data_IF_394395748337
#
_entry.id   IF_394395748337
#
_cell.length_a   1.000
_cell.length_b   1.000
_cell.length_c   1.000
_cell.angle_alpha   90.00
_cell.angle_beta   90.00
_cell.angle_gamma   90.00
#
_symmetry.space_group_name_H-M   'P 1'
#
loop_
_entity.id
_entity.type
_entity.pdbx_description
1 polymer ?
#
# COMPACT_ATOMS: atom_id res chain seq x y z
N UNK A 1 3.37 43.87 -1.47
CA UNK A 1 4.29 42.89 -1.33
C UNK A 1 3.76 41.31 -1.48
N UNK A 2 4.36 41.23 -3.04
CA UNK A 2 4.18 39.98 -2.96
C UNK A 2 5.24 38.43 -3.02
N UNK A 3 4.97 37.62 -2.20
CA UNK A 3 6.51 36.88 -1.75
C UNK A 3 5.74 35.78 -2.36
N UNK A 4 6.58 35.96 -3.53
CA UNK A 4 7.01 34.80 -4.64
C UNK A 4 7.44 33.37 -3.92
N UNK A 5 6.79 32.34 -3.77
CA UNK A 5 7.52 30.96 -2.98
C UNK A 5 7.34 29.87 -4.26
N UNK A 6 8.82 29.65 -4.95
CA UNK A 6 8.71 28.27 -5.64
C UNK A 6 8.88 27.19 -5.01
N UNK A 7 8.37 27.01 -4.31
CA UNK A 7 8.02 25.04 -3.39
C UNK A 7 8.87 24.28 -4.68
N UNK A 8 9.86 23.94 -4.50
CA UNK A 8 10.42 23.25 -5.42
C UNK A 8 9.92 21.68 -5.52
N UNK A 9 9.45 21.25 -6.59
CA UNK A 9 8.89 19.91 -6.91
C UNK A 9 10.48 19.20 -7.01
N UNK A 10 10.20 17.51 -5.74
CA UNK A 10 11.10 17.07 -5.57
C UNK A 10 10.81 16.43 -7.13
N UNK A 11 11.65 16.04 -8.00
CA UNK A 11 11.64 14.81 -8.79
C UNK A 11 12.51 13.76 -8.17
N UNK A 12 12.20 13.03 -7.59
CA UNK A 12 12.01 11.11 -7.10
C UNK A 12 12.02 10.36 -8.27
N UNK A 13 12.74 10.44 -8.87
CA UNK A 13 12.53 9.39 -10.50
C UNK A 13 12.82 7.98 -9.95
N UNK A 14 11.57 7.51 -8.85
CA UNK A 14 11.46 6.23 -8.55
C UNK A 14 10.80 5.31 -9.68
N UNK A 15 11.48 4.38 -10.19
CA UNK A 15 10.20 3.11 -10.81
C UNK A 15 9.62 2.69 -9.26
N UNK A 16 8.59 3.25 -8.80
CA UNK A 16 7.89 2.66 -7.85
C UNK A 16 7.67 1.23 -8.39
N UNK A 17 8.09 0.56 -7.53
CA UNK A 17 7.74 -1.02 -7.95
C UNK A 17 6.45 -1.20 -7.35
N UNK A 18 5.31 -1.90 -8.46
CA UNK A 18 4.29 -2.13 -7.94
C UNK A 18 4.18 -3.46 -6.89
N UNK A 19 3.88 -2.81 -5.67
CA UNK A 19 3.41 -3.68 -4.79
C UNK A 19 2.28 -4.77 -5.14
N UNK A 20 1.86 -5.68 -4.95
CA UNK A 20 0.73 -6.21 -5.38
C UNK A 20 -0.01 -6.84 -4.17
N UNK A 21 -0.80 -6.83 -4.06
CA UNK A 21 -1.96 -7.45 -2.69
C UNK A 21 -1.97 -8.98 -2.83
N UNK A 22 -1.37 -9.67 -1.76
CA UNK A 22 -0.89 -11.07 -1.78
C UNK A 22 -2.20 -11.71 -1.66
N UNK A 23 -3.48 -11.15 -0.76
CA UNK A 23 -4.68 -11.87 -1.14
C UNK A 23 -5.07 -12.14 -2.11
N UNK A 24 -5.19 -11.14 -3.59
CA UNK A 24 -5.60 -11.25 -4.76
C UNK A 24 -4.59 -12.13 -5.40
N UNK A 25 -3.93 -12.29 -5.26
CA UNK A 25 -2.53 -13.00 -6.06
C UNK A 25 -2.88 -14.57 -5.58
N UNK A 26 -3.42 -15.30 -4.45
CA UNK A 26 -3.92 -16.35 -4.22
C UNK A 26 -4.47 -16.66 -5.30
N UNK A 27 -5.35 -15.47 -5.76
CA UNK A 27 -6.48 -15.86 -6.87
C UNK A 27 -5.51 -15.76 -8.51
N UNK A 28 -4.65 -15.53 -8.48
CA UNK A 28 -3.83 -15.09 -9.12
C UNK A 28 -4.23 -14.03 -10.00
N UNK A 29 -4.95 -12.98 -9.65
CA UNK A 29 -5.47 -11.85 -9.89
C UNK A 29 -4.66 -10.80 -9.69
N UNK A 30 -3.59 -10.20 -10.34
CA UNK A 30 -3.24 -8.59 -10.05
C UNK A 30 -3.06 -7.89 -10.23
N UNK A 31 -3.69 -7.27 -8.54
CA UNK A 31 -4.02 -6.00 -8.35
C UNK A 31 -3.47 -5.38 -7.41
N UNK A 32 -3.29 -3.79 -7.49
CA UNK A 32 -1.92 -3.30 -6.94
C UNK A 32 -2.68 -3.06 -5.10
N UNK A 33 -1.75 -3.09 -4.41
CA UNK A 33 -1.69 -2.85 -3.10
C UNK A 33 -1.48 -1.75 -2.39
N UNK A 34 -2.99 -0.79 -1.81
CA UNK A 34 -2.19 0.23 -0.92
C UNK A 34 -2.61 0.44 0.82
N UNK A 35 -2.17 -0.80 1.11
CA UNK A 35 -2.14 -0.82 2.60
C UNK A 35 -1.39 -2.04 3.01
N UNK A 36 -0.51 -2.32 3.36
CA UNK A 36 0.00 -3.26 4.25
C UNK A 36 -0.36 -3.38 5.46
N UNK A 37 -1.09 -4.66 5.78
CA UNK A 37 -1.28 -5.16 7.32
C UNK A 37 -0.06 -5.49 8.06
N UNK A 38 0.30 -4.90 9.18
CA UNK A 38 1.31 -5.38 10.16
C UNK A 38 1.22 -6.85 11.20
N UNK A 39 -0.24 -7.18 11.08
CA UNK A 39 -0.74 -8.08 11.66
C UNK A 39 -0.96 -9.37 11.48
N UNK A 40 -1.25 -9.46 10.10
CA UNK A 40 -1.25 -10.61 9.14
C UNK A 40 0.26 -10.38 8.04
N UNK A 41 0.73 -9.65 8.25
CA UNK A 41 1.85 -9.60 7.21
C UNK A 41 2.05 -9.40 5.70
N UNK A 42 0.76 -9.02 5.17
CA UNK A 42 0.00 -9.22 4.12
C UNK A 42 -0.05 -7.88 3.53
N UNK A 43 0.22 -7.27 2.27
CA UNK A 43 -0.18 -6.10 1.01
C UNK A 43 -1.52 -6.70 0.84
N UNK A 44 -2.38 -5.31 0.70
CA UNK A 44 -3.80 -5.58 0.45
C UNK A 44 -4.08 -4.33 -0.95
N UNK A 45 -4.93 -4.90 -1.44
CA UNK A 45 -5.92 -3.50 -2.37
C UNK A 45 -6.88 -3.27 -1.59
N UNK A 46 -8.01 -2.31 -1.95
CA UNK A 46 -8.61 -1.30 -1.67
C UNK A 46 -9.82 -2.42 -1.20
N UNK A 47 -10.18 -3.46 -1.94
CA UNK A 47 -11.44 -3.91 -1.77
C UNK A 47 -10.70 -5.24 -0.53
N UNK A 48 -9.87 -5.35 -0.55
CA UNK A 48 -9.56 -6.48 0.72
C UNK A 48 -9.65 -5.85 1.68
N UNK A 49 -8.53 -4.60 1.99
CA UNK A 49 -8.52 -4.01 3.30
C UNK A 49 -10.15 -3.62 3.68
N UNK A 50 -10.79 -2.97 2.80
CA UNK A 50 -12.12 -2.73 3.15
C UNK A 50 -12.93 -3.84 3.49
N UNK A 51 -12.62 -4.83 3.18
CA UNK A 51 -13.14 -6.30 3.72
C UNK A 51 -12.51 -6.34 5.08
N UNK A 52 -11.21 -6.32 5.19
CA UNK A 52 -10.96 -6.72 6.67
C UNK A 52 -11.19 -5.83 7.80
N UNK A 53 -10.86 -4.72 7.13
CA UNK A 53 -11.79 -3.69 8.11
C UNK A 53 -12.80 -3.65 8.71
N UNK A 54 -14.20 -4.22 8.25
CA UNK A 54 -15.34 -5.09 8.43
C UNK A 54 -15.28 -6.39 9.68
N UNK A 55 -14.49 -6.78 9.30
CA UNK A 55 -14.66 -7.98 10.16
C UNK A 55 -13.25 -8.20 11.37
N UNK A 56 -12.92 -9.38 11.76
CA UNK A 56 -12.61 -9.69 12.81
C UNK A 56 -11.16 -8.64 13.16
N UNK A 57 -10.41 -8.16 12.07
CA UNK A 57 -9.15 -7.67 11.54
C UNK A 57 -9.45 -5.66 11.60
N UNK A 58 -10.03 -5.60 12.66
CA UNK A 58 -10.33 -3.83 12.65
C UNK A 58 -9.60 -3.12 13.11
N UNK A 59 -8.78 -3.80 14.33
CA UNK A 59 -8.00 -3.58 15.13
C UNK A 59 -6.40 -3.48 14.60
N UNK A 60 -6.01 -4.43 13.38
CA UNK A 60 -5.06 -4.36 12.83
C UNK A 60 -3.99 -3.24 12.13
N UNK A 61 -2.97 -2.88 12.96
CA UNK A 61 -2.37 -1.93 12.51
C UNK A 61 -1.80 -2.19 10.91
N UNK A 62 -1.51 -0.58 10.09
CA UNK A 62 -1.75 -0.67 8.99
C UNK A 62 -0.66 0.39 8.54
N UNK A 63 0.17 0.11 7.74
CA UNK A 63 0.64 1.17 6.88
C UNK A 63 0.82 1.11 5.25
N UNK A 64 1.45 2.11 4.27
CA UNK A 64 1.78 1.97 3.50
C UNK A 64 2.69 0.52 2.88
N UNK A 65 2.03 -0.07 1.57
CA UNK A 65 2.58 -1.24 1.14
C UNK A 65 3.88 -1.00 0.93
N UNK A 66 4.46 -2.73 1.11
CA UNK A 66 5.78 -2.59 1.24
C UNK A 66 6.22 -3.93 0.83
N UNK A 67 7.26 -3.51 -0.20
CA UNK A 67 8.08 -5.06 -1.28
C UNK A 67 8.29 -6.20 0.10
N UNK A 68 7.56 -7.47 -0.23
CA UNK A 68 8.06 -8.68 0.29
C UNK A 68 9.37 -9.04 -0.09
N UNK A 69 10.28 -9.04 0.86
CA UNK A 69 11.27 -9.81 0.75
C UNK A 69 11.45 -11.21 1.08
N UNK A 70 11.44 -11.90 0.08
CA UNK A 70 11.45 -13.16 -0.24
C UNK A 70 12.75 -13.85 -0.10
N UNK A 71 13.03 -14.02 1.00
CA UNK A 71 14.05 -15.21 1.37
C UNK A 71 14.35 -16.68 1.17
#
# INVERSE_FOLDING_TARGET
MTTNRPIQTKEENSEEEIIWCDVCLKDDQKVEAIVYCHDCEENQCKECDSMHQMKKFRNHRRSDPKPIDTF
#
